data_IF_724638994769
#
_entry.id   IF_724638994769
#
_cell.length_a   1.000
_cell.length_b   1.000
_cell.length_c   1.000
_cell.angle_alpha   90.00
_cell.angle_beta   90.00
_cell.angle_gamma   90.00
#
_symmetry.space_group_name_H-M   'P 1'
#
loop_
_entity.id
_entity.type
_entity.pdbx_description
1 polymer ?
#
# COMPACT_ATOMS: atom_id res chain seq x y z
N UNK A 1 20.34 18.49 12.52
CA UNK A 1 20.61 16.92 11.96
C UNK A 1 19.92 15.95 12.70
N UNK A 2 19.62 14.77 11.90
CA UNK A 2 18.72 13.99 12.01
C UNK A 2 19.19 12.81 13.42
N UNK A 3 18.43 12.82 14.57
CA UNK A 3 18.75 11.63 15.31
C UNK A 3 18.89 10.44 15.01
N UNK A 4 19.89 9.42 16.09
CA UNK A 4 20.21 8.06 15.55
C UNK A 4 18.86 7.92 15.87
N UNK A 5 18.20 6.57 15.06
CA UNK A 5 16.78 5.83 15.45
C UNK A 5 15.88 6.36 14.83
N UNK A 6 15.87 7.39 13.91
CA UNK A 6 14.55 8.32 13.23
C UNK A 6 14.85 8.11 11.85
N UNK A 7 13.79 7.58 10.97
CA UNK A 7 13.65 7.42 9.54
C UNK A 7 13.15 8.76 9.08
N UNK A 8 14.37 9.63 7.89
CA UNK A 8 14.52 10.64 7.76
C UNK A 8 12.84 11.69 7.36
N UNK A 9 11.95 10.45 6.86
CA UNK A 9 10.18 11.47 6.88
C UNK A 9 10.01 11.45 8.11
N UNK A 10 9.88 10.89 9.19
CA UNK A 10 9.27 10.56 10.26
C UNK A 10 9.97 11.48 11.26
N UNK A 11 11.30 12.64 11.09
CA UNK A 11 11.79 13.54 11.76
C UNK A 11 11.59 14.72 11.00
N UNK A 12 10.72 14.85 9.94
CA UNK A 12 11.15 15.72 8.99
C UNK A 12 9.72 16.06 9.37
N UNK A 13 8.65 15.44 9.47
CA UNK A 13 7.33 15.85 10.47
C UNK A 13 7.05 15.77 11.38
N UNK A 14 8.11 15.45 12.15
CA UNK A 14 7.84 16.29 13.99
C UNK A 14 8.69 17.06 13.89
N UNK A 15 10.07 17.55 13.24
CA UNK A 15 10.49 19.46 13.46
C UNK A 15 9.49 20.24 12.69
N UNK A 16 8.50 19.96 11.23
CA UNK A 16 7.34 20.57 10.98
C UNK A 16 6.42 20.76 11.76
N UNK A 17 5.74 19.47 12.23
CA UNK A 17 5.02 19.75 13.83
C UNK A 17 5.86 20.83 14.51
N UNK A 18 6.48 21.24 15.18
CA UNK A 18 6.92 21.55 16.22
C UNK A 18 6.79 23.34 15.53
N UNK A 19 6.63 23.59 14.77
CA UNK A 19 6.40 24.61 14.14
C UNK A 19 5.09 25.05 13.74
N UNK A 20 4.51 24.50 13.38
CA UNK A 20 2.88 24.61 13.34
C UNK A 20 2.07 25.16 14.11
N UNK A 21 1.49 25.93 14.21
CA UNK A 21 0.71 26.52 14.49
C UNK A 21 -0.99 26.48 14.81
N UNK A 22 -1.04 26.05 13.38
CA UNK A 22 -2.77 25.43 12.93
C UNK A 22 -3.62 24.43 13.88
N UNK A 23 -4.83 24.31 13.89
CA UNK A 23 -5.32 23.23 14.63
C UNK A 23 -5.81 22.06 14.15
N UNK A 24 -5.18 22.37 12.62
CA UNK A 24 -5.61 20.85 11.56
C UNK A 24 -3.99 21.31 10.77
N UNK A 25 -3.33 19.75 11.19
CA UNK A 25 -2.33 19.38 10.66
C UNK A 25 -2.59 18.80 9.00
N UNK A 26 -2.05 19.38 8.22
CA UNK A 26 -1.78 18.70 6.80
C UNK A 26 -0.19 18.04 6.95
N UNK A 27 -0.24 16.97 6.17
CA UNK A 27 1.12 15.75 6.33
C UNK A 27 0.66 15.63 4.32
N UNK A 28 1.65 15.83 3.74
CA UNK A 28 2.17 15.52 2.55
C UNK A 28 3.26 15.09 2.05
N UNK A 29 3.57 14.32 0.98
CA UNK A 29 5.00 14.24 0.54
C UNK A 29 5.65 15.68 -0.97
N UNK A 30 6.50 15.64 -0.45
CA UNK A 30 7.14 16.62 -1.23
C UNK A 30 6.87 16.88 -2.37
N UNK A 31 6.37 15.62 -3.31
CA UNK A 31 6.70 15.51 -4.88
C UNK A 31 5.17 14.78 -5.29
N UNK A 32 3.90 15.43 -4.29
CA UNK A 32 2.50 15.65 -4.50
C UNK A 32 2.33 17.03 -5.21
N UNK A 33 1.64 16.56 -6.39
CA UNK A 33 0.66 17.78 -6.83
C UNK A 33 -0.79 17.90 -6.44
N UNK A 34 -1.36 18.95 -6.18
CA UNK A 34 -2.45 19.57 -5.75
C UNK A 34 -3.62 20.33 -7.08
N UNK A 35 -4.53 19.93 -6.96
CA UNK A 35 -5.64 21.39 -7.72
C UNK A 35 -5.42 22.29 -6.52
N UNK A 36 -5.98 23.23 -7.23
CA UNK A 36 -6.29 24.53 -6.47
C UNK A 36 -7.33 24.28 -5.38
N UNK A 37 -8.09 23.67 -5.00
CA UNK A 37 -9.41 23.51 -4.31
C UNK A 37 -8.78 22.10 -3.57
N UNK A 38 -8.40 21.25 -3.60
CA UNK A 38 -8.02 19.90 -2.46
C UNK A 38 -8.24 20.24 -1.51
N UNK A 39 -6.92 21.10 -0.83
CA UNK A 39 -6.98 21.37 0.76
C UNK A 39 -8.40 21.96 1.25
N UNK A 40 -8.85 22.50 0.71
CA UNK A 40 -10.15 23.74 1.04
C UNK A 40 -11.56 22.24 1.24
N UNK A 41 -11.63 22.13 -0.15
CA UNK A 41 -12.10 20.66 0.10
C UNK A 41 -12.22 19.51 0.68
N UNK A 42 -10.95 19.07 1.25
CA UNK A 42 -10.63 18.44 2.22
C UNK A 42 -10.90 18.64 3.69
N UNK A 43 -10.95 19.98 4.07
CA UNK A 43 -10.98 20.50 5.36
C UNK A 43 -12.55 20.38 5.14
N UNK A 44 -13.54 21.19 4.81
CA UNK A 44 -14.73 21.32 4.41
C UNK A 44 -15.26 19.80 5.03
N UNK A 45 -14.86 18.45 4.15
CA UNK A 45 -15.42 17.51 4.33
C UNK A 45 -15.24 16.77 5.46
N UNK A 46 -13.89 17.25 6.25
CA UNK A 46 -13.34 16.62 7.35
C UNK A 46 -14.69 17.18 8.97
N UNK A 47 -15.11 18.62 8.59
CA UNK A 47 -15.46 19.68 9.17
C UNK A 47 -16.80 18.76 9.23
N UNK A 48 -17.81 18.78 7.63
CA UNK A 48 -18.92 18.62 7.86
C UNK A 48 -19.20 17.33 8.54
N UNK A 49 -18.27 16.24 8.46
CA UNK A 49 -18.54 14.77 8.55
C UNK A 49 -17.73 14.78 10.33
N UNK A 50 -17.45 15.67 10.69
CA UNK A 50 -17.05 16.03 12.26
C UNK A 50 -16.03 15.10 12.29
N UNK A 51 -15.54 14.56 11.55
CA UNK A 51 -14.11 13.93 11.36
C UNK A 51 -12.90 14.22 12.41
N UNK A 52 -12.17 13.28 13.11
CA UNK A 52 -10.90 13.34 13.07
C UNK A 52 -9.14 13.65 12.48
N UNK A 53 -9.76 13.02 11.59
CA UNK A 53 -8.59 12.85 10.08
C UNK A 53 -9.15 12.00 9.15
N UNK A 54 -9.26 12.97 7.85
CA UNK A 54 -9.10 12.65 6.91
C UNK A 54 -8.04 12.01 5.61
N UNK A 55 -7.90 11.07 5.39
CA UNK A 55 -7.09 10.83 4.49
C UNK A 55 -7.02 10.65 2.83
N UNK A 56 -6.23 11.22 1.57
CA UNK A 56 -6.79 11.36 0.36
C UNK A 56 -6.48 10.41 -0.49
N UNK A 57 -6.83 9.09 -1.24
CA UNK A 57 -6.36 8.56 -2.35
C UNK A 57 -5.65 9.21 -3.22
N UNK A 58 -4.40 9.87 -3.37
CA UNK A 58 -4.25 10.31 -4.87
C UNK A 58 -4.08 9.38 -6.26
N UNK A 59 -4.26 10.08 -7.46
CA UNK A 59 -3.92 9.69 -8.58
C UNK A 59 -2.24 8.83 -8.09
N UNK A 60 -1.83 8.00 -8.94
CA UNK A 60 -0.62 7.40 -8.93
C UNK A 60 -0.01 7.53 -10.05
N UNK A 61 1.00 8.43 -9.88
CA UNK A 61 1.42 8.10 -11.55
C UNK A 61 2.42 7.16 -11.63
N UNK A 62 3.01 6.57 -12.76
CA UNK A 62 3.61 5.57 -13.18
C UNK A 62 4.53 5.96 -14.52
N UNK A 63 5.89 6.57 -14.20
CA UNK A 63 6.47 7.33 -14.98
C UNK A 63 7.37 5.66 -16.03
N UNK A 64 7.15 4.31 -15.81
CA UNK A 64 7.73 3.51 -16.68
C UNK A 64 6.89 2.57 -17.16
N UNK A 65 6.87 1.59 -17.86
CA UNK A 65 6.27 1.04 -18.29
C UNK A 65 6.08 -0.45 -17.39
N UNK A 66 7.15 -0.88 -16.08
CA UNK A 66 6.89 -1.78 -15.91
C UNK A 66 6.03 -1.71 -14.77
N UNK A 67 6.20 -0.71 -13.78
CA UNK A 67 5.55 -0.36 -12.75
C UNK A 67 3.75 0.01 -13.30
N UNK A 68 3.92 0.29 -14.73
CA UNK A 68 2.23 0.49 -15.44
C UNK A 68 1.54 -0.89 -15.46
N UNK A 69 2.26 -1.65 -15.35
CA UNK A 69 1.66 -3.15 -15.00
C UNK A 69 1.59 -3.81 -14.06
N UNK A 70 2.75 -3.53 -13.33
CA UNK A 70 3.24 -4.09 -11.81
C UNK A 70 1.69 -3.62 -10.48
N UNK A 71 1.90 -1.82 -10.61
CA UNK A 71 1.02 -1.35 -9.89
C UNK A 71 -0.14 -1.85 -9.59
N UNK A 72 -1.05 -2.07 -10.97
CA UNK A 72 -2.29 -2.68 -10.96
C UNK A 72 -2.52 -3.44 -9.74
N UNK A 73 -1.56 -5.28 -9.91
CA UNK A 73 -1.88 -6.03 -9.36
C UNK A 73 -1.12 -5.49 -8.09
N UNK A 74 -0.18 -4.54 -7.70
CA UNK A 74 0.10 -4.45 -6.57
C UNK A 74 -0.73 -3.74 -5.47
N UNK A 75 -1.52 -3.25 -6.41
CA UNK A 75 -3.26 -1.79 -5.30
C UNK A 75 -4.30 -3.00 -5.72
N UNK A 76 -4.19 -4.25 -6.52
CA UNK A 76 -5.49 -5.14 -6.46
C UNK A 76 -5.40 -5.66 -5.37
N UNK A 77 -4.01 -6.11 -4.70
CA UNK A 77 -3.76 -6.58 -3.41
C UNK A 77 -3.81 -6.07 -1.98
N UNK A 78 -3.37 -4.30 -1.88
CA UNK A 78 -3.70 -4.20 -1.03
C UNK A 78 -4.96 -3.10 -1.01
N UNK A 79 -5.80 -3.01 -1.72
CA UNK A 79 -7.04 -3.08 -1.94
C UNK A 79 -7.95 -3.91 -1.15
N UNK A 80 -7.29 -5.06 -1.05
CA UNK A 80 -8.34 -5.95 -0.83
C UNK A 80 -8.18 -6.11 1.12
N UNK A 81 -7.55 -5.65 1.42
CA UNK A 81 -7.53 -4.89 3.16
C UNK A 81 -7.15 -3.56 3.19
N UNK A 82 -6.87 -2.37 2.70
CA UNK A 82 -6.94 -1.24 2.80
C UNK A 82 -7.36 -0.59 2.07
N UNK A 83 -8.39 -0.87 1.59
CA UNK A 83 -9.41 -0.35 0.71
C UNK A 83 -10.15 1.09 1.76
N UNK A 84 -10.51 1.82 0.96
CA UNK A 84 -11.66 3.26 1.78
C UNK A 84 -12.98 1.96 2.36
N UNK A 85 -13.17 1.11 1.68
CA UNK A 85 -14.56 0.52 2.14
C UNK A 85 -14.23 -0.62 3.41
N UNK A 86 -13.04 -1.00 3.77
CA UNK A 86 -12.77 -2.17 4.93
C UNK A 86 -11.92 -0.21 6.03
N UNK A 87 -11.44 0.95 5.47
CA UNK A 87 -10.88 1.75 6.56
C UNK A 87 -11.77 2.72 7.12
N UNK A 88 -13.13 2.86 6.01
CA UNK A 88 -14.30 3.82 6.68
C UNK A 88 -15.15 3.21 7.01
N UNK A 89 -15.36 1.62 7.79
CA UNK A 89 -16.08 0.04 8.27
C UNK A 89 -15.62 0.74 10.12
N UNK A 90 -16.50 1.48 10.50
CA UNK A 90 -16.36 1.82 12.27
C UNK A 90 -16.00 0.02 12.97
N UNK A 91 -16.66 -1.09 12.10
CA UNK A 91 -16.56 -2.22 12.59
C UNK A 91 -15.08 -3.28 12.66
N UNK A 92 -14.63 -2.53 11.98
CA UNK A 92 -13.21 -3.22 11.24
C UNK A 92 -12.01 -1.68 11.52
N UNK A 93 -11.15 -3.30 12.56
CA UNK A 93 -10.27 -2.39 13.24
C UNK A 93 -9.08 -1.93 11.84
N UNK A 94 -9.14 -1.98 10.88
CA UNK A 94 -8.56 -1.44 9.79
C UNK A 94 -8.36 0.19 9.65
N UNK A 95 -7.07 0.26 10.08
CA UNK A 95 -6.67 2.26 10.21
C UNK A 95 -5.68 2.15 8.82
N UNK A 96 -5.59 3.24 7.90
CA UNK A 96 -4.48 3.81 6.83
C UNK A 96 -4.36 4.74 6.03
N UNK A 97 -3.54 5.66 6.59
CA UNK A 97 -3.36 6.95 5.59
C UNK A 97 -2.28 6.67 4.60
N UNK A 98 -2.82 7.60 3.44
CA UNK A 98 -2.09 8.02 2.61
C UNK A 98 -0.69 9.15 2.74
N UNK A 99 0.15 8.70 2.85
CA UNK A 99 1.91 9.41 3.04
C UNK A 99 1.35 10.97 2.32
N UNK A 100 1.13 10.81 1.03
CA UNK A 100 1.01 11.98 -0.31
C UNK A 100 -0.17 12.85 0.69
N UNK A 101 -1.20 12.61 1.43
CA UNK A 101 -2.46 13.47 1.40
C UNK A 101 -2.97 12.68 3.18
N UNK A 102 -2.59 13.23 3.87
CA UNK A 102 -3.74 13.25 5.20
C UNK A 102 -3.60 14.63 6.05
N UNK A 103 -5.14 14.99 6.90
CA UNK A 103 -5.05 15.96 7.44
C UNK A 103 -5.84 15.29 8.61
N UNK A 104 -5.47 15.53 9.78
CA UNK A 104 -5.37 15.48 11.19
C UNK A 104 -5.77 16.52 12.23
N UNK A 105 -6.53 16.81 12.92
CA UNK A 105 -6.81 17.39 14.00
C UNK A 105 -5.27 17.21 15.00
N UNK A 106 -4.88 18.74 15.31
CA UNK A 106 -3.76 18.75 16.14
C UNK A 106 -3.58 18.00 17.39
N UNK A 107 -4.80 18.37 18.53
CA UNK A 107 -4.99 17.20 19.50
C UNK A 107 -5.05 15.85 19.51
N UNK A 108 -5.14 15.45 18.31
CA UNK A 108 -5.59 14.04 17.74
C UNK A 108 -4.29 13.59 17.49
N UNK A 109 -3.53 14.27 16.82
CA UNK A 109 -1.82 14.04 16.74
C UNK A 109 -1.44 14.15 17.49
N UNK A 110 -1.57 14.83 18.59
CA UNK A 110 -0.40 14.73 19.68
C UNK A 110 -1.16 13.66 20.77
N UNK A 111 -2.71 12.93 20.88
CA UNK A 111 -3.25 11.64 21.67
C UNK A 111 -2.28 10.73 21.28
N UNK A 112 -2.26 10.77 19.36
CA UNK A 112 -2.08 8.83 19.02
C UNK A 112 -0.33 8.94 19.15
N UNK A 113 0.46 9.94 19.81
CA UNK A 113 1.58 10.29 19.78
C UNK A 113 2.54 10.88 18.75
N UNK A 114 2.27 11.19 17.75
CA UNK A 114 3.03 11.90 16.65
C UNK A 114 3.76 10.95 15.89
N UNK A 115 4.20 11.40 15.22
CA UNK A 115 5.55 11.17 14.59
C UNK A 115 6.76 10.50 15.32
N UNK A 116 6.58 10.67 16.51
CA UNK A 116 7.35 10.14 17.52
C UNK A 116 7.31 8.42 17.81
N UNK A 117 6.15 8.70 17.91
CA UNK A 117 5.58 7.11 18.25
C UNK A 117 6.04 5.84 17.04
N UNK A 118 6.06 6.52 16.12
CA UNK A 118 6.22 5.37 14.97
C UNK A 118 7.77 5.93 14.25
N UNK A 119 8.35 6.62 15.02
CA UNK A 119 9.76 7.33 14.33
C UNK A 119 10.46 6.15 13.59
N UNK A 120 10.63 4.96 14.06
CA UNK A 120 11.28 3.68 13.23
C UNK A 120 10.65 3.43 11.59
N UNK A 121 9.45 3.35 12.35
CA UNK A 121 8.68 2.49 11.33
C UNK A 121 8.51 3.57 9.42
N UNK A 122 8.88 2.49 8.59
CA UNK A 122 9.13 2.55 7.28
C UNK A 122 8.12 3.36 6.38
N UNK A 123 6.89 2.66 6.90
CA UNK A 123 5.42 2.86 6.47
C UNK A 123 4.80 3.38 7.41
N UNK A 124 5.31 4.85 7.86
CA UNK A 124 4.42 5.30 9.18
C UNK A 124 3.84 6.02 8.79
N UNK A 125 2.74 6.62 7.82
CA UNK A 125 1.49 6.47 7.72
C UNK A 125 0.64 5.35 7.88
N UNK A 126 0.80 3.89 7.16
CA UNK A 126 0.19 2.91 7.76
C UNK A 126 0.00 2.55 9.37
N UNK A 127 1.45 3.19 9.60
CA UNK A 127 1.06 2.91 11.63
C UNK A 127 0.58 3.98 11.87
N UNK A 128 1.08 5.15 11.83
CA UNK A 128 -0.25 6.14 12.29
C UNK A 128 -1.69 5.46 11.85
N UNK A 129 -1.79 5.93 10.82
CA UNK A 129 -3.42 5.59 10.41
C UNK A 129 -4.25 4.09 11.10
N UNK A 130 -3.40 3.23 11.44
CA UNK A 130 -3.60 1.55 12.75
C UNK A 130 -3.89 2.58 14.40
N UNK A 131 -3.12 3.23 14.46
CA UNK A 131 -2.91 4.06 15.79
C UNK A 131 -4.22 4.62 15.97
N UNK A 132 -4.85 5.48 14.66
CA UNK A 132 -5.99 6.20 14.71
C UNK A 132 -7.13 5.97 15.39
N UNK A 133 -7.26 4.74 14.38
CA UNK A 133 -8.09 3.46 14.54
C UNK A 133 -8.41 2.87 15.60
N UNK A 134 -7.50 2.29 16.11
CA UNK A 134 -7.67 1.48 17.81
C UNK A 134 -7.63 2.37 18.16
N UNK A 135 -7.26 3.67 18.76
CA UNK A 135 -7.33 4.74 19.78
C UNK A 135 -8.69 5.21 19.56
N UNK A 136 -9.86 4.95 18.66
CA UNK A 136 -11.57 4.92 18.30
C UNK A 136 -11.30 6.47 17.81
N UNK A 137 -10.46 6.83 17.45
CA UNK A 137 -10.80 8.49 16.79
C UNK A 137 -11.48 8.16 15.34
N UNK A 138 -12.45 9.14 14.69
CA UNK A 138 -12.72 9.15 13.44
C UNK A 138 -12.21 9.56 12.32
N UNK A 139 -11.56 8.09 11.81
CA UNK A 139 -10.86 8.37 10.40
C UNK A 139 -11.83 8.07 8.78
N UNK A 140 -11.41 8.85 8.31
CA UNK A 140 -12.44 8.68 6.53
C UNK A 140 -11.11 8.42 5.73
N UNK A 141 -11.42 7.80 4.59
CA UNK A 141 -10.54 7.16 3.66
C UNK A 141 -11.16 7.72 2.46
N UNK A 142 -11.32 8.86 1.40
CA UNK A 142 -11.76 9.23 0.49
C UNK A 142 -10.56 9.01 -0.71
N UNK A 143 -11.78 9.24 -2.14
CA UNK A 143 -11.14 8.99 -2.88
C UNK A 143 -10.85 10.30 -4.14
N UNK A 144 -9.71 11.10 -4.55
CA UNK A 144 -8.66 12.24 -4.72
C UNK A 144 -8.09 11.95 -6.22
N UNK A 145 -8.19 11.01 -6.82
CA UNK A 145 -7.40 10.82 -8.00
C UNK A 145 -7.51 11.84 -9.15
N UNK A 146 -8.37 12.86 -8.79
CA UNK A 146 -8.86 13.71 -10.08
C UNK A 146 -8.22 15.31 -9.25
N UNK A 147 -7.95 15.09 -7.81
CA UNK A 147 -7.64 16.32 -7.41
C UNK A 147 -5.88 16.43 -6.91
N UNK A 148 -5.47 15.20 -7.02
CA UNK A 148 -4.51 15.40 -6.44
C UNK A 148 -3.22 14.16 -7.03
N UNK A 149 -2.16 13.98 -7.28
CA UNK A 149 -1.19 13.13 -7.92
C UNK A 149 0.06 13.17 -7.51
N UNK A 150 0.81 12.15 -6.69
CA UNK A 150 1.83 11.30 -6.34
C UNK A 150 2.27 10.60 -7.42
N UNK A 151 3.44 10.73 -7.24
CA UNK A 151 4.86 9.94 -7.95
C UNK A 151 4.79 8.55 -7.27
N UNK A 152 4.12 7.03 -7.71
CA UNK A 152 4.34 6.10 -6.99
C UNK A 152 5.78 5.74 -6.88
N UNK A 153 6.49 5.55 -8.21
CA UNK A 153 7.57 5.00 -8.71
C UNK A 153 8.48 5.75 -9.97
N UNK A 154 9.64 6.55 -10.24
CA UNK A 154 10.45 6.89 -10.72
C UNK A 154 10.87 5.83 -11.69
N UNK A 155 11.11 4.94 -11.97
CA UNK A 155 11.93 3.35 -12.73
C UNK A 155 11.42 2.44 -12.06
N UNK A 156 11.41 1.30 -13.03
CA UNK A 156 11.38 -0.19 -12.84
C UNK A 156 11.69 -0.52 -11.72
N UNK A 157 13.27 -0.18 -11.15
CA UNK A 157 14.41 -0.16 -9.84
C UNK A 157 13.51 0.00 -8.49
N UNK A 158 13.48 1.78 -8.94
CA UNK A 158 12.66 2.24 -7.58
C UNK A 158 11.14 1.52 -7.17
N UNK A 159 10.13 1.12 -8.48
CA UNK A 159 9.00 -0.37 -8.00
C UNK A 159 9.94 -1.31 -7.46
N UNK A 160 10.97 -1.97 -8.09
CA UNK A 160 11.72 -3.16 -7.37
C UNK A 160 11.65 -3.05 -6.22
N UNK A 161 12.36 -1.85 -5.65
CA UNK A 161 13.23 -1.78 -4.18
C UNK A 161 11.34 -1.33 -3.40
N UNK A 162 10.39 -0.60 -3.98
CA UNK A 162 8.96 -0.50 -3.52
C UNK A 162 8.91 -1.88 -2.70
N UNK A 163 8.55 -2.82 -3.89
CA UNK A 163 8.09 -4.23 -3.28
C UNK A 163 8.86 -5.12 -2.27
N UNK A 164 10.03 -4.80 -2.30
CA UNK A 164 11.12 -5.16 -1.23
C UNK A 164 10.99 -4.41 0.18
N UNK A 165 10.67 -3.11 -0.04
CA UNK A 165 10.54 -2.03 1.25
C UNK A 165 9.41 -2.98 1.73
N UNK A 166 8.36 -3.50 1.45
CA UNK A 166 6.64 -3.57 1.96
C UNK A 166 7.32 -4.78 2.65
N UNK A 167 8.32 -6.15 2.18
CA UNK A 167 8.16 -7.05 2.85
C UNK A 167 9.12 -7.18 3.87
N UNK A 168 10.29 -6.60 3.55
CA UNK A 168 11.57 -6.25 4.62
C UNK A 168 10.83 -5.97 6.16
N UNK A 169 10.41 -5.35 6.34
CA UNK A 169 9.67 -4.71 7.83
C UNK A 169 8.31 -5.77 8.13
N UNK A 170 7.93 -5.94 6.93
CA UNK A 170 7.24 -7.27 7.91
C UNK A 170 7.22 -8.52 8.22
N UNK A 171 8.49 -9.15 7.49
CA UNK A 171 8.87 -9.99 7.97
C UNK A 171 10.02 -10.26 8.97
N UNK A 172 10.61 -9.04 9.23
CA UNK A 172 11.46 -8.88 10.56
C UNK A 172 10.26 -8.76 11.79
N UNK A 173 9.45 -7.84 11.69
CA UNK A 173 8.13 -8.05 12.49
C UNK A 173 7.53 -9.11 13.07
N UNK A 174 7.15 -10.01 12.18
CA UNK A 174 6.71 -11.35 12.12
C UNK A 174 6.99 -12.21 11.36
N UNK A 175 7.68 -13.04 11.17
CA UNK A 175 8.05 -14.33 9.77
C UNK A 175 7.03 -14.96 9.51
N UNK A 176 5.97 -15.48 10.10
CA UNK A 176 4.97 -16.08 9.94
C UNK A 176 4.17 -15.45 8.79
N UNK A 177 3.34 -14.11 9.56
CA UNK A 177 2.76 -13.53 8.64
C UNK A 177 3.38 -12.50 7.44
N UNK A 178 4.71 -12.68 7.40
CA UNK A 178 5.59 -11.84 5.98
C UNK A 178 5.45 -13.15 5.19
N UNK A 179 5.36 -14.24 5.60
CA UNK A 179 5.28 -15.61 5.00
C UNK A 179 3.76 -15.94 3.97
N UNK A 180 2.92 -15.67 5.53
CA UNK A 180 1.96 -15.66 4.76
C UNK A 180 1.25 -14.91 3.41
N UNK A 181 1.79 -13.71 4.16
CA UNK A 181 1.36 -12.59 2.77
C UNK A 181 2.28 -12.85 1.87
N UNK A 182 3.49 -13.67 1.37
CA UNK A 182 3.60 -13.65 0.63
C UNK A 182 2.77 -15.09 -0.43
N UNK A 183 2.52 -15.90 0.48
CA UNK A 183 1.64 -16.77 -0.03
C UNK A 183 0.31 -16.78 -0.03
N UNK A 184 -0.21 -15.53 0.17
CA UNK A 184 -1.84 -15.07 0.09
C UNK A 184 -1.49 -14.02 -1.09
N UNK A 185 -0.75 -13.46 -1.64
CA UNK A 185 -0.19 -12.81 -2.85
C UNK A 185 -0.11 -13.80 -4.36
N UNK A 186 0.63 -14.84 -4.00
CA UNK A 186 0.91 -16.31 -4.94
C UNK A 186 -0.25 -16.68 -5.44
N UNK A 187 -1.11 -17.37 -4.29
CA UNK A 187 -2.75 -18.00 -4.55
C UNK A 187 -3.76 -16.82 -5.14
N UNK A 188 -2.95 -15.79 -4.76
CA UNK A 188 -4.46 -14.70 -4.94
C UNK A 188 -4.26 -14.26 -6.57
N UNK A 189 -2.86 -13.53 -6.49
CA UNK A 189 -2.58 -12.95 -7.82
C UNK A 189 -2.14 -14.08 -9.16
N UNK A 190 -1.58 -15.28 -8.86
CA UNK A 190 -0.38 -15.97 -9.34
C UNK A 190 -0.60 -17.48 -9.80
N UNK A 191 -1.14 -18.35 -8.67
CA UNK A 191 -1.53 -19.75 -8.99
C UNK A 191 -2.92 -19.93 -9.81
N UNK A 192 -3.64 -19.13 -9.60
CA UNK A 192 -5.14 -19.02 -10.86
C UNK A 192 -4.90 -19.51 -11.72
N UNK A 193 -3.66 -18.17 -12.66
CA UNK A 193 -3.49 -18.37 -13.76
C UNK A 193 -2.41 -19.32 -14.62
N UNK A 194 -1.81 -19.76 -13.35
CA UNK A 194 -0.73 -21.37 -13.43
C UNK A 194 -2.09 -22.36 -14.20
N UNK A 195 -3.07 -22.53 -12.88
CA UNK A 195 -3.56 -23.77 -13.22
C UNK A 195 -4.49 -23.30 -14.12
N UNK A 196 -5.04 -22.51 -14.53
CA UNK A 196 -5.80 -22.26 -16.26
C UNK A 196 -5.00 -22.67 -17.44
N UNK A 197 -3.75 -22.37 -17.13
CA UNK A 197 -2.81 -22.95 -18.71
C UNK A 197 -2.71 -24.17 -18.43
N UNK A 198 -2.32 -24.89 -17.26
CA UNK A 198 -2.42 -25.92 -16.76
C UNK A 198 -3.65 -26.59 -17.31
N UNK A 199 -4.77 -26.43 -17.03
CA UNK A 199 -5.56 -27.08 -17.07
C UNK A 199 -5.88 -27.11 -18.11
N UNK A 200 -5.61 -26.47 -19.44
CA UNK A 200 -6.19 -26.04 -21.16
C UNK A 200 -5.13 -26.97 -21.29
N UNK A 201 -3.72 -27.52 -20.91
CA UNK A 201 -2.64 -28.37 -21.57
C UNK A 201 -2.82 -29.84 -21.42
N UNK A 202 -3.73 -30.18 -20.36
CA UNK A 202 -3.40 -31.31 -20.07
C UNK A 202 -4.99 -31.96 -19.88
N UNK A 203 -6.37 -30.94 -20.53
CA UNK A 203 -7.34 -31.62 -20.89
C UNK A 203 -7.42 -32.63 -21.91
N UNK A 204 -8.06 -33.62 -21.71
CA UNK A 204 -7.90 -35.31 -22.39
C UNK A 204 -9.53 -35.38 -22.77
N UNK A 205 -10.08 -36.09 -23.50
CA UNK A 205 -11.01 -36.84 -24.08
C UNK A 205 -11.16 -37.80 -22.58
N UNK A 206 -10.67 -38.34 -22.84
CA UNK A 206 -10.25 -39.66 -21.38
C UNK A 206 -10.27 -39.13 -19.56
N UNK A 207 -9.93 -37.76 -19.32
CA UNK A 207 -10.00 -37.23 -18.37
C UNK A 207 -10.43 -35.51 -17.85
N UNK A 208 -11.75 -35.26 -19.14
CA UNK A 208 -11.99 -34.17 -18.77
C UNK A 208 -12.73 -33.93 -17.75
N UNK A 209 -13.87 -35.14 -17.04
CA UNK A 209 -14.59 -34.84 -16.12
C UNK A 209 -13.57 -34.52 -14.63
N UNK A 210 -12.66 -35.17 -14.68
CA UNK A 210 -11.58 -34.51 -13.30
C UNK A 210 -10.97 -33.45 -13.37
N UNK A 211 -10.85 -32.74 -14.80
CA UNK A 211 -10.55 -31.48 -15.00
C UNK A 211 -11.37 -30.30 -14.75
N UNK A 212 -12.73 -31.15 -15.09
CA UNK A 212 -13.42 -29.49 -15.05
C UNK A 212 -13.80 -28.83 -14.12
N UNK A 213 -13.65 -29.18 -12.43
CA UNK A 213 -13.75 -28.35 -11.61
C UNK A 213 -12.44 -27.30 -10.95
N UNK A 214 -11.09 -28.03 -11.68
CA UNK A 214 -9.93 -27.15 -11.82
C UNK A 214 -10.02 -26.25 -12.63
N UNK A 215 -10.77 -26.41 -14.21
CA UNK A 215 -10.68 -25.55 -15.20
C UNK A 215 -11.61 -24.72 -15.07
N UNK A 216 -13.28 -24.86 -14.38
CA UNK A 216 -14.08 -24.07 -14.26
C UNK A 216 -13.87 -22.78 -13.04
N UNK A 217 -12.95 -23.14 -11.84
CA UNK A 217 -12.08 -22.27 -10.64
C UNK A 217 -11.43 -21.51 -11.16
N UNK A 218 -10.56 -21.91 -12.18
CA UNK A 218 -9.35 -21.49 -12.60
C UNK A 218 -9.26 -20.06 -13.69
N UNK A 219 -10.61 -20.53 -14.12
CA UNK A 219 -11.35 -19.90 -15.81
C UNK A 219 -11.58 -18.45 -14.29
N UNK A 220 -12.79 -18.60 -13.74
CA UNK A 220 -13.54 -17.69 -12.64
C UNK A 220 -12.19 -16.77 -11.86
N UNK A 221 -11.34 -17.37 -11.62
CA UNK A 221 -10.55 -17.17 -10.51
C UNK A 221 -9.62 -15.80 -11.31
N UNK A 222 -9.18 -16.43 -12.49
CA UNK A 222 -8.06 -16.00 -13.64
C UNK A 222 -8.73 -14.30 -14.36
N UNK A 223 -10.13 -14.60 -14.42
CA UNK A 223 -11.37 -13.62 -15.12
C UNK A 223 -11.48 -12.62 -13.35
N UNK A 224 -11.80 -12.80 -13.19
CA UNK A 224 -11.60 -11.59 -11.26
C UNK A 224 -10.11 -10.98 -11.49
N UNK A 225 -9.33 -12.05 -11.57
CA UNK A 225 -7.52 -11.00 -11.35
C UNK A 225 -7.37 -9.60 -12.69
N UNK A 226 -8.39 -10.59 -14.22
CA UNK A 226 -8.34 -9.00 -15.21
C UNK A 226 -9.23 -8.12 -14.87
N UNK A 227 -10.27 -8.19 -14.40
CA UNK A 227 -11.53 -7.30 -14.41
C UNK A 227 -11.20 -6.34 -12.29
N UNK A 228 -10.16 -7.34 -11.53
CA UNK A 228 -9.48 -5.90 -10.92
C UNK A 228 -8.15 -5.58 -11.30
N UNK A 229 -7.55 -5.95 -12.53
CA UNK A 229 -6.40 -5.26 -13.16
C UNK A 229 -6.96 -3.96 -14.05
N UNK A 230 -8.06 -4.30 -14.65
CA UNK A 230 -8.95 -3.58 -15.60
C UNK A 230 -9.64 -2.39 -14.70
N UNK A 231 -10.20 -2.94 -13.12
CA UNK A 231 -10.26 -1.22 -12.77
C UNK A 231 -9.48 -0.63 -12.35
N UNK A 232 -8.34 -1.28 -11.15
CA UNK A 232 -7.28 -0.37 -11.15
C UNK A 232 -6.80 0.36 -11.90
N UNK A 233 -6.63 -0.41 -13.41
CA UNK A 233 -5.40 0.37 -14.25
C UNK A 233 -6.54 1.69 -14.81
N UNK A 234 -7.98 1.64 -14.81
CA UNK A 234 -8.52 2.36 -15.50
C UNK A 234 -8.98 3.50 -15.09
N UNK A 235 -9.69 3.21 -13.40
CA UNK A 235 -10.15 3.63 -12.58
C UNK A 235 -9.07 4.63 -11.30
N UNK A 236 -8.58 3.27 -10.71
CA UNK A 236 -7.50 4.09 -9.73
C UNK A 236 -6.40 4.79 -9.79
N UNK A 237 -5.46 4.22 -11.60
CA UNK A 237 -4.34 4.86 -11.71
C UNK A 237 -5.00 5.87 -13.14
N UNK A 238 -6.04 5.93 -14.08
CA UNK A 238 -5.96 6.50 -14.97
C UNK A 238 -5.31 6.11 -16.44
N UNK A 239 -4.53 4.66 -16.84
CA UNK A 239 -3.55 4.26 -17.59
C UNK A 239 -4.48 3.70 -19.18
N UNK A 240 -3.93 3.38 -19.77
CA UNK A 240 -4.97 3.08 -20.75
C UNK A 240 -5.14 1.07 -20.67
N UNK A 241 -6.13 1.27 -20.91
CA UNK A 241 -6.76 -0.18 -20.27
C UNK A 241 -5.85 -1.93 -20.66
N UNK A 242 -4.88 -1.07 -21.85
CA UNK A 242 -4.27 -2.22 -22.53
C UNK A 242 -3.45 -2.81 -21.64
N UNK A 243 -2.98 -2.25 -20.56
CA UNK A 243 -1.66 -2.60 -19.34
C UNK A 243 -2.64 -3.65 -18.36
N UNK A 244 -3.98 -3.06 -18.05
CA UNK A 244 -4.55 -4.48 -17.76
C UNK A 244 -3.98 -6.27 -18.63
N UNK A 245 -3.95 -6.13 -19.85
CA UNK A 245 -3.64 -7.13 -20.50
C UNK A 245 -2.67 -7.87 -19.78
N UNK A 246 -1.99 -7.09 -18.85
CA UNK A 246 -0.55 -7.70 -18.69
C UNK A 246 -0.19 -7.77 -17.45
N UNK A 247 -1.65 -8.29 -16.60
CA UNK A 247 -2.00 -8.44 -15.03
C UNK A 247 -0.70 -9.86 -15.44
N UNK A 248 -0.75 -11.30 -15.79
CA UNK A 248 -0.32 -12.16 -15.64
C UNK A 248 1.52 -11.57 -15.30
N UNK A 249 2.20 -10.50 -16.00
CA UNK A 249 3.40 -10.24 -15.78
C UNK A 249 3.35 -9.75 -14.80
N UNK A 250 2.21 -8.43 -14.31
CA UNK A 250 2.30 -7.51 -13.37
C UNK A 250 2.49 -8.67 -11.68
N UNK A 251 1.64 -9.69 -12.15
CA UNK A 251 1.10 -10.51 -11.11
C UNK A 251 2.48 -11.46 -10.65
N UNK A 252 3.42 -11.92 -11.65
CA UNK A 252 4.81 -12.46 -11.65
C UNK A 252 5.72 -11.25 -10.82
N UNK A 253 5.55 -10.52 -10.98
CA UNK A 253 6.64 -9.77 -10.79
C UNK A 253 6.47 -8.68 -9.12
N UNK A 254 5.32 -8.73 -9.00
CA UNK A 254 4.72 -8.74 -7.35
C UNK A 254 5.51 -9.99 -6.40
N UNK A 255 4.69 -11.04 -6.74
CA UNK A 255 5.41 -12.45 -6.28
C UNK A 255 6.92 -12.39 -6.34
N UNK A 256 7.78 -12.01 -6.85
CA UNK A 256 9.47 -12.22 -7.44
C UNK A 256 10.05 -10.89 -6.61
N UNK A 257 9.13 -9.69 -6.30
CA UNK A 257 9.60 -8.80 -5.57
C UNK A 257 9.66 -9.30 -3.94
N UNK A 258 8.28 -9.85 -3.65
CA UNK A 258 7.60 -10.03 -2.60
C UNK A 258 8.67 -11.48 -1.49
N UNK A 259 9.36 -12.22 -2.33
CA UNK A 259 10.14 -13.21 -2.52
C UNK A 259 11.53 -12.60 -2.08
N UNK A 260 11.83 -12.03 -3.17
CA UNK A 260 13.02 -11.13 -2.91
C UNK A 260 13.30 -10.46 -1.63
N UNK A 261 12.10 -9.69 -1.18
CA UNK A 261 12.47 -8.73 -0.23
C UNK A 261 12.86 -10.01 1.10
N UNK A 262 11.66 -11.03 1.35
CA UNK A 262 11.87 -12.28 2.20
C UNK A 262 13.49 -12.58 2.47
N UNK A 263 13.90 -12.76 0.85
CA UNK A 263 15.33 -13.44 1.06
C UNK A 263 16.34 -12.82 1.59
N UNK A 264 15.93 -10.81 1.10
CA UNK A 264 17.13 -10.00 1.57
C UNK A 264 16.47 -9.74 3.12
N UNK A 265 15.36 -9.80 3.81
CA UNK A 265 15.34 -9.94 5.17
C UNK A 265 16.36 -10.92 5.92
N UNK A 266 16.04 -12.67 5.29
CA UNK A 266 17.16 -13.37 5.73
C UNK A 266 18.56 -13.32 6.12
N UNK A 267 19.35 -12.19 4.71
CA UNK A 267 20.33 -12.15 4.78
C UNK A 267 20.95 -10.93 5.56
N UNK A 268 20.12 -9.67 5.72
CA UNK A 268 20.30 -8.69 6.04
C UNK A 268 18.92 -7.54 6.91
N UNK A 269 18.91 -6.95 7.82
CA UNK A 269 18.25 -6.23 8.59
C UNK A 269 18.42 -4.95 8.23
N UNK A 270 18.71 -4.52 7.28
CA UNK A 270 18.91 -3.12 6.58
C UNK A 270 18.10 -3.52 4.70
N UNK A 271 17.21 -2.14 4.99
CA UNK A 271 16.60 -1.48 3.84
C UNK A 271 17.27 -0.22 3.53
N UNK A 272 17.10 -0.13 1.98
CA UNK A 272 17.76 1.06 1.26
C UNK A 272 16.52 1.29 0.85
N UNK A 273 16.63 3.28 1.55
CA UNK A 273 15.44 4.18 0.90
C UNK A 273 16.24 5.28 0.54
N UNK A 274 16.09 5.85 -0.40
CA UNK A 274 16.55 6.84 -1.03
C UNK A 274 17.71 7.25 -0.34
N UNK A 275 18.63 6.34 -1.05
CA UNK A 275 20.05 6.26 -0.66
C UNK A 275 20.56 6.12 0.68
N UNK A 276 19.84 6.03 1.52
CA UNK A 276 20.04 5.64 2.90
C UNK A 276 20.17 3.98 3.50
N UNK A 277 20.70 3.69 4.12
CA UNK A 277 20.88 2.29 4.56
C UNK A 277 19.99 2.27 6.38
N UNK A 278 19.02 1.65 6.35
CA UNK A 278 18.12 1.40 7.91
C UNK A 278 18.57 0.60 8.43
N UNK A 279 18.37 0.28 9.77
CA UNK A 279 18.81 -1.19 10.13
C UNK A 279 16.88 -1.42 10.33
N UNK A 280 16.88 -2.30 10.47
CA UNK A 280 15.32 -3.12 11.09
C UNK A 280 15.39 -3.73 12.31
N UNK A 281 16.87 -4.19 12.98
CA UNK A 281 16.45 -4.70 14.01
C UNK A 281 16.28 -3.98 15.10
N UNK A 282 16.99 -2.59 15.16
CA UNK A 282 16.91 -1.54 15.82
C UNK A 282 15.21 -1.08 16.08
N UNK A 283 14.09 -1.56 15.14
CA UNK A 283 12.62 -1.26 15.03
C UNK A 283 11.76 -2.17 15.47
N UNK A 284 12.04 -3.45 15.44
CA UNK A 284 11.05 -4.44 16.24
C UNK A 284 10.75 -5.00 17.78
N UNK A 285 11.17 -4.04 18.48
CA UNK A 285 10.31 -4.18 19.74
C UNK A 285 9.17 -3.99 19.92
N UNK A 286 8.52 -3.47 19.62
CA UNK A 286 7.27 -3.01 20.54
C UNK A 286 5.56 -3.07 19.58
N UNK A 287 5.88 -3.07 18.16
CA UNK A 287 4.53 -2.89 18.24
C UNK A 287 3.49 -3.75 17.12
N UNK A 288 3.75 -4.68 17.25
CA UNK A 288 2.38 -6.13 17.10
C UNK A 288 2.26 -7.14 18.17
N UNK A 289 0.59 -6.56 18.56
CA UNK A 289 0.56 -7.49 19.22
C UNK A 289 -0.95 -8.05 18.13
#
# INVERSE_FOLDING_TARGET
>A
SKPDGWMGKNWACIEGFKRATGDLMLFTDADTRYSEKVVSHAVAHLLSEKLDVLTVIPRLLCLDNITKITLPMLSTFLHSRYSALNVNDPKKGIGYFFGSFFIIKKEIYEKIGTHEKVKHEIIEDGALGRITKESGFALKMVRGEHLLDAVYSRSSKEMWNGLERLMVPLYHQNKSQGIGVFFAVLFILFIPIVFLIYSLIFISPTHYTSFLPLLFSSIISTSAIFIAAFMETKMGLNLKSVFALFAPIGSLIVVCGFLSGILQANKSSAVSWRGRKYSVKEFSQNYIK
#
